data_IF_452692302917
#
_entry.id   IF_452692302917
#
_cell.length_a   1.000
_cell.length_b   1.000
_cell.length_c   1.000
_cell.angle_alpha   90.00
_cell.angle_beta   90.00
_cell.angle_gamma   90.00
#
_symmetry.space_group_name_H-M   'P 1'
#
loop_
_entity.id
_entity.type
_entity.pdbx_description
1 polymer ?
#
# COMPACT_ATOMS: atom_id res chain seq x y z
N UNK A 1 17.87 1.45 7.49
CA UNK A 1 16.53 2.83 7.19
C UNK A 1 15.08 2.28 8.01
N UNK A 2 14.58 3.32 8.87
CA UNK A 2 13.63 2.59 10.20
C UNK A 2 12.23 3.19 9.71
N UNK A 3 11.80 2.74 9.14
CA UNK A 3 10.24 3.02 8.67
C UNK A 3 9.36 3.18 10.11
N UNK A 4 9.19 4.58 9.67
CA UNK A 4 8.26 4.72 11.26
C UNK A 4 6.62 4.84 10.21
N UNK A 5 6.08 3.31 10.41
CA UNK A 5 4.71 3.40 10.56
C UNK A 5 3.97 3.86 11.80
N UNK A 6 3.22 4.63 11.85
CA UNK A 6 2.40 5.00 12.91
C UNK A 6 1.65 3.34 12.71
N UNK A 7 1.81 2.25 13.72
CA UNK A 7 1.41 1.01 14.17
C UNK A 7 0.68 0.84 15.46
N UNK A 8 -0.21 2.02 15.87
CA UNK A 8 -0.56 2.01 17.29
C UNK A 8 -2.12 1.12 17.14
N UNK A 9 -2.27 1.47 15.72
CA UNK A 9 -4.29 0.75 15.88
C UNK A 9 -3.70 -0.70 14.64
N UNK A 10 -2.47 -0.84 14.14
CA UNK A 10 -2.13 -2.39 13.51
C UNK A 10 -2.13 -3.37 14.33
N UNK A 11 -1.47 -3.31 15.72
CA UNK A 11 -1.72 -4.60 16.57
C UNK A 11 -2.76 -5.05 16.81
N UNK A 12 -4.03 -4.29 17.06
CA UNK A 12 -5.56 -4.79 17.35
C UNK A 12 -6.08 -5.64 15.90
N UNK A 13 -5.35 -5.06 14.59
CA UNK A 13 -5.77 -5.38 13.25
C UNK A 13 -5.09 -6.88 12.70
N UNK A 14 -4.47 -7.78 13.07
CA UNK A 14 -3.90 -8.18 12.84
C UNK A 14 -4.60 -9.65 12.81
N UNK A 15 -5.28 -10.43 11.82
CA UNK A 15 -6.11 -11.83 11.81
C UNK A 15 -5.00 -13.08 12.26
N UNK A 16 -5.51 -13.84 13.14
CA UNK A 16 -4.39 -14.80 13.46
C UNK A 16 -4.51 -16.04 12.99
N UNK A 17 -5.38 -16.16 11.85
CA UNK A 17 -5.01 -16.91 10.37
C UNK A 17 -4.01 -16.76 9.60
N UNK A 18 -3.92 -15.32 9.25
CA UNK A 18 -2.43 -14.71 8.72
C UNK A 18 -1.34 -14.83 9.48
N UNK A 19 -1.61 -14.14 10.41
CA UNK A 19 -0.38 -14.46 11.39
C UNK A 19 0.38 -15.89 11.06
N UNK A 20 -1.04 -17.31 11.16
CA UNK A 20 -0.02 -18.27 11.73
C UNK A 20 0.36 -18.81 10.20
N UNK A 21 -0.52 -18.61 9.38
CA UNK A 21 -0.01 -18.25 7.80
C UNK A 21 1.42 -18.42 7.45
N UNK A 22 1.81 -16.97 7.94
CA UNK A 22 2.77 -15.89 7.67
C UNK A 22 3.96 -16.72 8.27
N UNK A 23 4.25 -17.21 9.56
CA UNK A 23 4.89 -17.83 10.48
C UNK A 23 5.24 -19.01 9.56
N UNK A 24 4.20 -19.92 8.95
CA UNK A 24 4.50 -21.08 8.33
C UNK A 24 5.48 -20.72 6.97
N UNK A 25 5.64 -19.57 6.53
CA UNK A 25 5.73 -18.95 5.02
C UNK A 25 7.03 -18.51 5.16
N UNK A 26 7.70 -18.07 6.90
CA UNK A 26 9.03 -17.67 6.69
C UNK A 26 9.63 -18.89 7.34
N UNK A 27 9.47 -20.07 7.27
CA UNK A 27 9.90 -21.32 7.48
C UNK A 27 10.20 -21.56 9.07
N UNK A 28 9.12 -20.77 10.09
CA UNK A 28 9.51 -21.04 11.53
C UNK A 28 9.39 -22.41 11.98
N UNK A 29 10.41 -22.85 13.06
CA UNK A 29 9.95 -24.25 13.16
C UNK A 29 8.90 -24.81 13.82
N UNK A 30 8.02 -25.53 13.05
CA UNK A 30 7.30 -26.68 13.56
C UNK A 30 6.88 -26.61 15.30
N UNK A 31 7.51 -26.89 16.31
CA UNK A 31 7.43 -26.68 17.29
C UNK A 31 7.02 -25.26 17.66
N UNK A 32 7.85 -23.96 16.92
CA UNK A 32 7.15 -23.00 17.94
C UNK A 32 5.98 -22.34 17.12
N UNK A 33 5.61 -22.56 15.71
CA UNK A 33 4.24 -22.56 15.24
C UNK A 33 3.30 -23.34 15.82
N UNK A 34 3.19 -24.35 16.29
CA UNK A 34 2.44 -24.86 17.71
C UNK A 34 2.05 -24.38 18.59
N UNK A 35 3.35 -23.67 19.59
CA UNK A 35 2.97 -23.14 20.32
C UNK A 35 2.20 -21.52 19.92
N UNK A 36 2.54 -21.29 19.07
CA UNK A 36 1.39 -19.94 18.75
C UNK A 36 0.58 -19.72 18.31
N UNK A 37 0.60 -21.40 17.46
CA UNK A 37 -1.11 -21.73 17.57
C UNK A 37 -1.93 -22.10 18.27
N UNK A 38 -1.35 -22.65 19.24
CA UNK A 38 -2.07 -22.92 20.60
C UNK A 38 -2.83 -21.84 21.44
N UNK A 39 -1.28 -20.71 21.52
CA UNK A 39 -1.65 -19.19 22.20
C UNK A 39 -2.51 -18.31 21.25
N UNK A 40 -3.42 -18.65 20.19
CA UNK A 40 -4.32 -18.01 19.52
C UNK A 40 -5.63 -18.87 19.13
N UNK A 41 -5.36 -20.15 19.41
CA UNK A 41 -6.74 -20.89 19.13
C UNK A 41 -7.78 -20.19 19.96
N UNK A 42 -8.89 -19.88 19.08
CA UNK A 42 -10.44 -19.36 19.98
C UNK A 42 -9.89 -18.87 21.47
N UNK A 43 -9.19 -17.41 21.14
CA UNK A 43 -9.53 -16.92 22.33
C UNK A 43 -10.57 -16.07 22.51
N UNK A 44 -10.81 -15.92 23.63
CA UNK A 44 -11.43 -14.84 23.89
C UNK A 44 -11.23 -13.74 25.02
N UNK A 45 -12.47 -12.97 24.65
CA UNK A 45 -12.02 -11.47 25.59
C UNK A 45 -13.55 -11.45 26.56
N UNK A 46 -12.99 -10.78 27.77
CA UNK A 46 -14.30 -10.16 28.60
C UNK A 46 -14.40 -9.27 28.76
N UNK A 47 -15.30 -8.22 28.90
CA UNK A 47 -15.22 -6.93 29.30
C UNK A 47 -16.00 -6.73 30.52
N UNK A 48 -15.36 -6.21 31.49
CA UNK A 48 -15.90 -5.65 32.99
C UNK A 48 -15.87 -4.55 32.65
N UNK A 49 -17.59 -3.93 33.61
CA UNK A 49 -18.24 -2.78 33.36
C UNK A 49 -18.62 -2.87 35.17
N UNK A 50 -18.22 -1.41 34.92
CA UNK A 50 -18.59 -1.12 36.83
C UNK A 50 -18.32 -2.34 37.86
N UNK A 51 -17.84 -3.10 37.95
CA UNK A 51 -17.06 -4.14 38.41
C UNK A 51 -17.76 -5.35 38.03
N UNK A 52 -18.78 -5.29 37.18
CA UNK A 52 -19.50 -6.95 36.93
C UNK A 52 -19.03 -7.51 35.30
N UNK A 53 -18.42 -8.53 35.31
CA UNK A 53 -18.32 -9.50 34.31
C UNK A 53 -19.20 -9.64 33.10
N UNK A 54 -19.05 -9.05 31.80
CA UNK A 54 -20.03 -9.68 31.00
C UNK A 54 -19.34 -10.80 30.01
N UNK A 55 -20.80 -11.27 29.65
CA UNK A 55 -20.22 -12.67 28.45
C UNK A 55 -18.75 -12.11 27.70
N UNK A 56 -17.96 -13.51 27.70
CA UNK A 56 -16.81 -13.58 26.77
C UNK A 56 -17.13 -13.57 25.41
N UNK A 57 -16.15 -13.09 24.55
CA UNK A 57 -16.48 -13.04 22.90
C UNK A 57 -15.10 -13.62 22.19
N UNK A 58 -15.61 -14.39 21.07
CA UNK A 58 -14.07 -14.99 21.14
C UNK A 58 -13.42 -13.59 19.89
N UNK A 59 -11.68 -13.73 20.10
CA UNK A 59 -11.28 -12.96 19.50
C UNK A 59 -10.55 -13.51 18.35
N UNK A 60 -11.11 -12.75 16.89
CA UNK A 60 -10.57 -13.40 15.40
C UNK A 60 -9.09 -12.57 14.88
N UNK A 61 -8.81 -11.36 15.61
CA UNK A 61 -7.25 -10.05 15.36
C UNK A 61 -7.36 -9.75 16.29
N UNK A 62 -6.36 -9.42 16.48
CA UNK A 62 -5.05 -8.50 17.27
C UNK A 62 -4.19 -9.54 18.17
N UNK A 63 -2.99 -8.98 18.35
CA UNK A 63 -2.25 -9.38 19.21
C UNK A 63 -2.34 -9.43 20.78
N UNK A 64 -2.46 -10.59 21.77
CA UNK A 64 -2.09 -10.01 22.65
C UNK A 64 -1.49 -8.85 23.58
N UNK A 65 -2.31 -8.03 24.38
CA UNK A 65 -1.95 -6.33 24.96
C UNK A 65 -0.66 -7.06 26.05
N UNK A 66 0.09 -6.48 26.38
CA UNK A 66 1.01 -7.21 27.43
C UNK A 66 1.87 -8.64 27.43
N UNK A 67 1.59 -9.30 26.21
CA UNK A 67 2.43 -10.59 25.87
C UNK A 67 3.75 -10.19 25.35
N UNK A 68 5.07 -10.84 25.76
CA UNK A 68 6.18 -10.67 25.11
C UNK A 68 6.87 -11.17 23.95
N UNK A 69 5.75 -11.86 23.41
CA UNK A 69 5.91 -12.26 22.44
C UNK A 69 5.02 -11.64 20.84
N UNK A 70 4.19 -10.61 21.67
CA UNK A 70 3.13 -10.18 20.69
C UNK A 70 3.70 -9.33 20.13
N UNK A 71 5.03 -8.24 20.25
CA UNK A 71 5.98 -7.27 19.14
C UNK A 71 6.40 -8.22 18.22
N UNK A 72 7.20 -9.20 18.67
CA UNK A 72 7.82 -10.17 17.69
C UNK A 72 7.16 -10.74 16.57
N UNK A 73 5.92 -11.36 17.06
CA UNK A 73 4.48 -11.60 15.86
C UNK A 73 4.43 -10.86 15.07
N UNK A 74 4.44 -9.68 15.61
CA UNK A 74 3.38 -8.91 14.80
C UNK A 74 4.57 -7.96 13.50
N UNK A 75 5.89 -8.00 13.99
CA UNK A 75 7.31 -7.96 13.49
C UNK A 75 7.33 -8.76 12.31
N UNK A 76 7.58 -9.90 12.57
CA UNK A 76 7.30 -11.39 11.36
C UNK A 76 6.16 -11.09 10.74
N UNK A 77 4.98 -10.53 11.13
CA UNK A 77 3.82 -10.69 10.43
C UNK A 77 4.39 -9.36 8.99
N UNK A 78 4.40 -8.09 9.36
CA UNK A 78 5.20 -7.26 8.82
C UNK A 78 6.31 -7.39 7.69
N UNK A 79 7.10 -8.47 8.12
CA UNK A 79 8.08 -8.91 7.24
C UNK A 79 7.52 -9.18 6.02
N UNK A 80 6.59 -9.83 5.83
CA UNK A 80 6.26 -10.40 4.43
C UNK A 80 5.54 -9.08 3.35
N UNK A 81 4.90 -8.26 4.16
CA UNK A 81 4.84 -6.98 3.18
C UNK A 81 6.19 -5.90 3.03
N UNK A 82 6.86 -6.25 3.80
CA UNK A 82 8.77 -5.48 3.87
C UNK A 82 9.44 -6.30 3.04
N UNK A 83 8.80 -7.58 2.49
CA UNK A 83 10.02 -8.76 1.75
C UNK A 83 9.44 -8.20 0.19
N UNK A 84 8.58 -8.18 -0.09
CA UNK A 84 7.69 -7.50 -1.35
C UNK A 84 8.60 -6.27 -1.44
N UNK A 85 8.81 -5.95 -0.54
CA UNK A 85 9.53 -4.24 -1.01
C UNK A 85 11.37 -4.74 -1.65
N UNK A 86 11.36 -6.24 -1.12
CA UNK A 86 13.14 -6.41 -1.57
C UNK A 86 12.86 -7.71 -2.98
N UNK A 87 11.85 -7.16 -3.93
CA UNK A 87 11.66 -7.36 -5.53
C UNK A 87 12.27 -6.95 -6.53
N UNK A 88 12.80 -7.00 -7.24
CA UNK A 88 13.35 -6.83 -8.50
C UNK A 88 12.15 -5.48 -9.06
N UNK A 89 12.57 -4.52 -9.17
CA UNK A 89 11.98 -3.47 -9.51
C UNK A 89 10.87 -3.07 -10.75
N UNK A 90 9.89 -3.13 -10.59
CA UNK A 90 8.82 -3.55 -12.01
C UNK A 90 9.65 -2.56 -13.23
N UNK A 91 9.98 -3.32 -14.07
CA UNK A 91 10.40 -2.92 -15.34
C UNK A 91 9.42 -2.22 -16.61
N UNK A 92 9.48 -0.69 -16.47
CA UNK A 92 8.43 -0.04 -17.11
C UNK A 92 9.01 0.01 -18.47
N UNK A 93 8.76 -0.69 -19.69
CA UNK A 93 8.68 -0.37 -21.13
C UNK A 93 8.67 0.73 -21.71
N UNK A 94 8.65 1.67 -22.41
CA UNK A 94 8.23 2.64 -23.85
C UNK A 94 8.32 1.65 -24.17
N UNK A 95 6.88 2.26 -25.60
CA UNK A 95 7.32 2.10 -26.58
C UNK A 95 7.93 2.68 -27.52
N UNK A 96 8.18 1.56 -28.73
CA UNK A 96 9.56 2.44 -29.88
C UNK A 96 9.15 4.02 -30.00
N UNK A 97 10.05 5.06 -30.17
CA UNK A 97 10.15 6.21 -30.77
C UNK A 97 9.00 7.05 -29.46
N UNK A 98 9.29 6.42 -28.54
CA UNK A 98 8.70 7.36 -27.35
C UNK A 98 8.95 8.33 -26.88
N UNK A 99 8.69 9.49 -26.70
CA UNK A 99 9.09 10.74 -26.70
C UNK A 99 8.80 11.41 -24.95
N UNK A 100 9.68 12.18 -24.70
CA UNK A 100 9.16 12.45 -22.74
C UNK A 100 8.19 13.50 -23.20
N UNK A 101 6.31 13.45 -22.41
CA UNK A 101 5.37 14.30 -22.49
C UNK A 101 6.12 15.20 -21.37
N UNK A 102 5.68 16.59 -22.25
CA UNK A 102 5.15 18.01 -21.27
C UNK A 102 4.04 18.40 -21.10
N UNK A 103 2.67 18.02 -20.41
CA UNK A 103 1.69 18.59 -20.70
C UNK A 103 1.81 20.04 -19.23
N UNK A 104 0.93 20.96 -19.23
CA UNK A 104 0.77 21.95 -18.55
C UNK A 104 -0.06 21.62 -17.41
N UNK A 105 0.53 22.25 -15.88
CA UNK A 105 -0.95 21.91 -15.29
C UNK A 105 -1.92 22.12 -15.10
N UNK A 106 -3.18 21.72 -14.92
CA UNK A 106 -4.02 22.98 -14.98
C UNK A 106 -4.52 23.54 -13.65
N UNK A 107 -5.17 24.54 -13.92
CA UNK A 107 -5.27 25.60 -12.88
C UNK A 107 -6.40 24.84 -11.91
N UNK A 108 -6.03 25.00 -10.98
CA UNK A 108 -6.26 24.46 -8.95
C UNK A 108 -6.50 25.94 -8.53
N UNK A 109 -8.14 25.59 -8.31
CA UNK A 109 -8.61 26.90 -7.13
C UNK A 109 -7.36 27.01 -5.97
N UNK A 110 -7.17 27.95 -4.97
CA UNK A 110 -5.71 28.22 -4.04
C UNK A 110 -6.52 27.37 -2.58
N UNK A 111 -7.59 27.29 -2.96
CA UNK A 111 -8.13 26.69 -1.67
C UNK A 111 -7.89 25.10 -1.83
N UNK A 112 -8.45 24.46 -2.54
CA UNK A 112 -8.29 23.28 -2.76
C UNK A 112 -6.62 23.00 -2.85
N UNK A 113 -5.68 23.76 -3.46
CA UNK A 113 -4.20 23.75 -3.42
C UNK A 113 -3.88 23.41 -2.11
N UNK A 114 -4.37 24.41 -1.32
CA UNK A 114 -4.09 24.45 0.23
C UNK A 114 -4.25 23.41 0.92
N UNK A 115 -5.29 22.62 1.03
CA UNK A 115 -5.71 21.48 1.20
C UNK A 115 -4.90 20.34 0.71
N UNK A 116 -4.58 20.35 -0.43
CA UNK A 116 -3.47 19.21 -1.28
C UNK A 116 -2.06 19.25 -0.62
N UNK A 117 -1.65 20.74 -0.50
CA UNK A 117 -0.29 21.26 0.03
C UNK A 117 0.13 20.23 1.24
N UNK A 118 -0.81 20.40 1.97
CA UNK A 118 -0.63 19.20 3.34
C UNK A 118 -0.42 17.86 3.19
N UNK A 119 -0.82 17.17 2.52
CA UNK A 119 -1.02 15.99 1.82
C UNK A 119 0.46 15.58 1.19
N UNK A 120 1.10 16.95 0.34
CA UNK A 120 2.07 15.98 -0.23
C UNK A 120 3.41 16.76 0.25
N UNK A 121 3.19 17.75 1.42
CA UNK A 121 4.34 17.73 2.72
C UNK A 121 4.67 16.72 3.12
N UNK A 122 3.22 15.77 4.03
CA UNK A 122 4.04 14.44 4.44
C UNK A 122 4.23 13.67 3.71
N UNK A 123 4.14 13.66 2.01
CA UNK A 123 4.53 12.33 1.21
C UNK A 123 6.11 13.08 1.05
N UNK A 124 6.90 14.41 0.91
CA UNK A 124 8.05 14.85 0.99
C UNK A 124 8.60 14.46 2.40
N UNK A 125 7.84 14.38 3.59
CA UNK A 125 8.49 13.94 4.85
C UNK A 125 9.12 12.80 4.85
N UNK A 126 8.35 11.77 4.40
CA UNK A 126 8.43 10.28 3.72
C UNK A 126 9.27 9.55 3.27
N UNK A 127 9.58 10.59 2.03
CA UNK A 127 10.76 10.07 0.84
C UNK A 127 9.68 9.48 -0.14
N UNK A 128 8.37 9.47 -0.46
CA UNK A 128 7.34 8.94 -1.07
C UNK A 128 7.18 10.04 -2.17
N UNK A 129 7.57 11.06 -2.21
CA UNK A 129 8.01 12.64 -3.33
C UNK A 129 9.38 12.89 -3.00
N UNK A 130 10.14 13.12 -4.05
CA UNK A 130 11.24 13.69 -4.21
C UNK A 130 11.15 14.80 -4.98
N UNK A 131 11.74 15.75 -4.75
CA UNK A 131 11.78 17.06 -5.69
C UNK A 131 13.10 16.74 -6.68
N UNK A 132 12.46 17.06 -8.19
CA UNK A 132 13.59 16.56 -9.17
C UNK A 132 13.17 17.13 -10.26
N UNK A 133 14.21 17.96 -11.05
CA UNK A 133 13.98 18.21 -12.28
C UNK A 133 14.14 17.04 -13.71
N UNK A 134 13.13 17.04 -14.13
CA UNK A 134 12.72 15.61 -15.18
C UNK A 134 12.15 16.20 -16.29
N UNK A 135 12.36 15.42 -17.06
CA UNK A 135 11.96 15.85 -18.71
C UNK A 135 10.64 15.73 -18.83
N UNK A 136 9.86 14.78 -18.37
CA UNK A 136 8.29 14.16 -18.34
C UNK A 136 7.61 14.89 -17.26
N UNK A 137 6.56 15.48 -17.67
CA UNK A 137 5.62 16.26 -16.79
C UNK A 137 4.60 15.88 -16.94
N UNK A 138 3.41 15.99 -16.28
CA UNK A 138 1.60 15.38 -16.51
C UNK A 138 1.13 16.32 -15.08
N UNK A 139 0.11 16.77 -15.43
CA UNK A 139 -0.75 17.24 -14.68
C UNK A 139 -1.37 16.69 -13.15
N UNK A 140 -1.63 17.47 -12.30
CA UNK A 140 -2.88 16.92 -11.07
C UNK A 140 -3.72 17.42 -11.37
N UNK A 141 -4.82 16.23 -10.78
CA UNK A 141 -6.33 16.93 -11.07
C UNK A 141 -6.91 16.73 -9.40
N UNK A 142 -7.36 17.55 -8.65
CA UNK A 142 -7.85 17.68 -7.45
C UNK A 142 -9.64 16.86 -7.54
N UNK A 143 -9.43 15.41 -7.42
CA UNK A 143 -10.52 14.52 -6.97
C UNK A 143 -11.52 15.01 -5.67
N UNK A 144 -12.69 15.42 -5.70
CA UNK A 144 -13.38 15.20 -4.23
C UNK A 144 -13.37 13.98 -3.91
N UNK A 145 -13.14 14.02 -2.24
CA UNK A 145 -13.54 12.76 -1.89
C UNK A 145 -15.23 12.57 -1.69
N UNK A 146 -15.64 11.70 -2.02
CA UNK A 146 -17.35 11.23 -1.66
C UNK A 146 -17.30 11.42 0.19
N UNK A 147 -18.54 12.52 -0.24
CA UNK A 147 -19.26 12.74 1.53
C UNK A 147 -18.41 13.86 2.50
N UNK A 148 -17.26 14.34 1.53
CA UNK A 148 -16.37 15.47 2.49
C UNK A 148 -16.12 16.82 1.29
N UNK A 149 -15.72 17.72 1.88
CA UNK A 149 -15.07 18.69 1.16
C UNK A 149 -13.46 18.55 0.90
N UNK A 150 -13.02 17.30 1.58
CA UNK A 150 -11.35 17.38 1.09
C UNK A 150 -11.29 17.02 -0.65
N UNK A 151 -10.12 17.37 -1.00
CA UNK A 151 -10.00 16.68 -2.00
C UNK A 151 -9.05 15.99 -2.11
N UNK A 152 -8.30 14.95 -2.63
CA UNK A 152 -7.25 14.30 -3.00
C UNK A 152 -6.55 14.45 -4.07
N UNK A 153 -5.03 14.88 -4.53
CA UNK A 153 -4.82 15.02 -5.36
C UNK A 153 -4.53 13.39 -6.63
N UNK A 154 -5.02 13.29 -7.52
CA UNK A 154 -4.79 12.49 -8.64
C UNK A 154 -4.22 13.19 -9.81
N UNK A 155 -3.16 12.18 -9.98
CA UNK A 155 -2.29 12.90 -11.46
C UNK A 155 -2.64 11.98 -12.67
N UNK A 156 -2.76 12.93 -13.82
CA UNK A 156 -3.32 12.80 -15.02
C UNK A 156 -2.02 11.81 -15.68
N UNK A 157 -2.26 10.20 -15.47
CA UNK A 157 -1.28 9.26 -16.36
C UNK A 157 -1.46 9.21 -17.95
N UNK A 158 -2.42 9.28 -18.13
CA UNK A 158 -2.96 8.94 -19.27
C UNK A 158 -2.22 9.08 -20.58
N UNK A 159 -1.35 9.85 -20.89
CA UNK A 159 -0.65 10.35 -21.79
C UNK A 159 1.10 9.17 -21.34
N UNK A 160 0.97 8.86 -20.14
CA UNK A 160 1.90 7.93 -19.80
C UNK A 160 1.62 6.72 -20.05
N UNK A 161 0.22 6.23 -20.07
CA UNK A 161 0.00 4.89 -20.40
C UNK A 161 -0.24 4.62 -21.85
N UNK A 162 -0.14 5.79 -22.18
CA UNK A 162 -0.32 5.56 -23.96
C UNK A 162 1.03 5.10 -24.39
N UNK A 163 2.15 5.91 -24.18
CA UNK A 163 3.75 5.74 -24.46
C UNK A 163 4.43 4.42 -24.07
N UNK A 164 3.48 4.00 -22.55
CA UNK A 164 3.99 2.70 -21.69
C UNK A 164 3.11 1.46 -22.76
N UNK A 165 4.30 0.49 -22.46
CA UNK A 165 3.88 -1.01 -23.15
C UNK A 165 3.10 -1.71 -22.28
N UNK A 166 1.49 -2.12 -22.92
CA UNK A 166 0.97 -3.02 -21.54
C UNK A 166 1.80 -4.04 -21.18
N UNK A 167 1.66 -4.66 -19.84
CA UNK A 167 2.36 -5.61 -19.52
C UNK A 167 1.19 -6.52 -19.35
N UNK A 168 1.32 -7.63 -20.44
CA UNK A 168 -0.18 -9.01 -20.72
C UNK A 168 0.50 -9.89 -19.04
N UNK A 169 0.14 -9.32 -17.89
CA UNK A 169 0.04 -10.15 -16.25
C UNK A 169 -1.37 -10.41 -16.65
N UNK A 170 -1.69 -11.97 -16.93
CA UNK A 170 -3.16 -12.45 -16.14
C UNK A 170 -3.02 -12.31 -15.34
N UNK A 171 -4.03 -11.26 -14.72
CA UNK A 171 -4.69 -11.27 -13.21
C UNK A 171 -6.14 -12.28 -13.39
N UNK A 172 -6.04 -13.12 -12.57
CA UNK A 172 -6.77 -13.96 -12.83
C UNK A 172 -7.97 -13.48 -11.81
N UNK A 173 -9.92 -13.82 -12.55
CA UNK A 173 -10.27 -13.12 -12.13
C UNK A 173 -10.80 -13.62 -11.00
N UNK A 174 -11.66 -12.97 -9.96
CA UNK A 174 -12.67 -13.17 -8.69
C UNK A 174 -12.91 -15.12 -9.32
N UNK A 175 -13.43 -15.44 -9.73
CA UNK A 175 -14.29 -16.72 -9.64
C UNK A 175 -13.26 -17.88 -9.87
N UNK A 176 -11.94 -17.81 -10.72
CA UNK A 176 -10.82 -18.07 -10.92
C UNK A 176 -9.86 -18.15 -9.21
N UNK A 177 -9.74 -17.34 -9.06
CA UNK A 177 -9.41 -17.14 -7.43
C UNK A 177 -10.34 -17.82 -6.59
N UNK A 178 -11.34 -17.56 -6.49
CA UNK A 178 -12.49 -18.81 -5.36
C UNK A 178 -12.63 -19.31 -5.92
N UNK A 179 -12.18 -20.14 -7.20
CA UNK A 179 -12.26 -21.72 -7.39
C UNK A 179 -10.97 -22.68 -6.94
N UNK A 180 -9.65 -21.47 -6.90
CA UNK A 180 -8.46 -22.14 -5.55
C UNK A 180 -8.85 -22.68 -4.38
N UNK A 181 -9.87 -22.06 -3.57
CA UNK A 181 -10.07 -22.49 -2.27
C UNK A 181 -10.52 -23.78 -2.28
N UNK A 182 -10.38 -25.01 -1.23
CA UNK A 182 -11.12 -25.87 -0.77
C UNK A 182 -12.27 -25.89 -0.43
N UNK A 183 -13.24 -26.83 -1.24
CA UNK A 183 -15.03 -26.66 -0.69
C UNK A 183 -14.87 -26.84 0.81
N UNK A 184 -13.77 -27.51 1.91
CA UNK A 184 -14.08 -27.34 2.90
C UNK A 184 -13.68 -26.04 4.01
N UNK A 185 -13.48 -24.95 3.38
CA UNK A 185 -13.75 -23.76 3.83
C UNK A 185 -14.90 -23.01 4.23
N UNK A 186 -15.31 -22.85 5.32
CA UNK A 186 -16.79 -22.24 6.10
C UNK A 186 -16.61 -20.65 6.05
N UNK A 187 -15.41 -20.09 6.21
CA UNK A 187 -15.16 -18.98 6.09
C UNK A 187 -14.48 -18.03 5.58
N UNK A 188 -14.69 -16.76 5.10
CA UNK A 188 -13.46 -15.68 4.64
C UNK A 188 -13.52 -14.49 5.83
N UNK A 189 -12.35 -14.13 5.06
CA UNK A 189 -11.43 -12.77 5.89
C UNK A 189 -11.29 -11.82 5.21
N UNK A 190 -11.93 -10.69 4.80
CA UNK A 190 -11.07 -9.67 3.83
C UNK A 190 -10.36 -8.50 4.38
N UNK A 191 -8.94 -8.96 3.70
CA UNK A 191 -8.18 -7.64 3.91
C UNK A 191 -8.23 -6.75 2.74
N UNK A 192 -7.79 -5.22 3.69
CA UNK A 192 -8.08 -3.95 2.22
C UNK A 192 -6.64 -3.99 3.06
N UNK A 193 -6.01 -3.94 1.91
CA UNK A 193 -4.19 -3.05 1.77
C UNK A 193 -4.76 -1.25 1.56
N UNK A 194 -4.91 -0.86 2.48
CA UNK A 194 -5.25 0.85 2.37
C UNK A 194 -3.44 1.47 1.81
N UNK A 195 -3.51 1.93 0.34
CA UNK A 195 -2.33 2.39 -0.13
C UNK A 195 -1.49 1.60 -0.75
N UNK A 196 -2.08 0.61 -1.32
CA UNK A 196 -0.91 -0.60 -1.22
C UNK A 196 -0.03 -0.36 -2.42
N UNK A 197 -0.34 0.63 -3.23
CA UNK A 197 0.88 1.16 -4.26
C UNK A 197 1.81 1.81 -4.01
N UNK A 198 1.86 2.30 -2.73
CA UNK A 198 3.05 3.08 -2.12
C UNK A 198 4.37 1.63 -1.71
N UNK A 199 3.30 0.60 -1.60
CA UNK A 199 4.66 -0.80 -1.38
C UNK A 199 5.57 -0.54 -1.96
N UNK A 200 5.42 -0.98 -3.52
CA UNK A 200 6.28 -0.96 -4.73
C UNK A 200 7.16 0.16 -4.97
N UNK A 201 8.56 -0.15 -4.58
CA UNK A 201 9.47 0.82 -5.24
C UNK A 201 9.38 0.49 -6.62
N UNK A 202 9.98 2.00 -7.35
CA UNK A 202 10.00 1.93 -8.58
C UNK A 202 11.79 1.73 -8.71
N UNK A 203 12.24 1.40 -9.75
CA UNK A 203 13.91 1.89 -9.82
C UNK A 203 14.23 3.06 -9.83
N UNK A 204 15.31 3.35 -9.03
CA UNK A 204 15.58 4.79 -8.72
C UNK A 204 16.01 5.40 -10.39
N UNK A 205 16.45 4.47 -11.58
CA UNK A 205 16.58 5.04 -12.69
C UNK A 205 15.29 5.27 -13.75
N UNK A 206 14.17 5.23 -13.31
CA UNK A 206 13.01 4.98 -13.47
C UNK A 206 11.70 5.80 -13.17
N UNK A 207 12.29 6.79 -12.06
CA UNK A 207 11.64 7.86 -11.19
C UNK A 207 11.10 8.76 -12.43
N UNK A 208 11.77 9.22 -13.45
CA UNK A 208 11.43 10.38 -14.58
C UNK A 208 9.75 10.50 -14.89
N UNK A 209 9.21 9.61 -15.18
CA UNK A 209 8.11 9.37 -16.04
C UNK A 209 6.55 9.77 -14.77
N UNK A 210 6.88 9.48 -13.71
CA UNK A 210 5.53 10.23 -12.75
C UNK A 210 6.08 11.64 -12.56
N UNK A 211 6.97 12.59 -13.15
CA UNK A 211 6.68 14.06 -12.46
C UNK A 211 5.36 14.69 -12.86
N UNK A 212 5.26 15.46 -11.64
CA UNK A 212 4.49 16.65 -11.94
C UNK A 212 4.89 17.86 -11.54
N UNK A 213 4.05 19.26 -11.48
CA UNK A 213 4.68 20.63 -11.57
C UNK A 213 3.68 21.13 -10.47
N UNK A 214 4.36 21.48 -9.33
CA UNK A 214 3.52 21.99 -8.16
C UNK A 214 4.22 23.49 -8.12
N UNK A 215 2.92 23.83 -7.98
CA UNK A 215 3.45 25.74 -7.31
C UNK A 215 2.95 25.35 -5.32
N UNK A 216 4.06 25.74 -4.74
CA UNK A 216 3.37 26.02 -3.55
C UNK A 216 2.51 26.96 -3.15
N UNK A 217 1.09 26.82 -2.62
CA UNK A 217 0.45 27.65 -2.19
C UNK A 217 0.60 29.41 -1.36
N UNK A 218 1.95 28.95 -0.01
CA UNK A 218 1.98 29.27 0.52
C UNK A 218 3.34 30.13 0.47
N UNK A 219 4.36 29.88 -0.23
CA UNK A 219 5.38 30.13 -1.26
C UNK A 219 5.69 30.92 -2.41
N UNK A 220 4.39 30.37 -3.52
CA UNK A 220 4.34 30.27 -4.54
C UNK A 220 5.70 29.77 -5.40
N UNK A 221 6.26 29.22 -5.15
CA UNK A 221 7.72 28.91 -5.48
C UNK A 221 7.03 27.57 -6.70
N UNK A 222 7.48 27.52 -7.91
CA UNK A 222 7.08 26.04 -8.81
C UNK A 222 8.59 25.16 -8.47
N UNK A 223 7.71 23.83 -8.41
CA UNK A 223 8.51 23.39 -8.15
C UNK A 223 8.39 21.63 -8.99
N UNK A 224 9.29 21.02 -9.36
CA UNK A 224 8.80 20.07 -9.75
C UNK A 224 8.64 18.17 -8.65
N UNK A 225 7.99 18.01 -8.75
CA UNK A 225 7.71 16.60 -7.61
C UNK A 225 7.65 15.13 -8.82
N UNK A 226 8.39 14.18 -7.90
CA UNK A 226 8.16 12.94 -8.43
C UNK A 226 8.03 12.07 -7.42
N UNK A 227 6.88 10.76 -8.04
CA UNK A 227 7.40 10.10 -6.94
C UNK A 227 8.90 8.61 -7.13
N UNK A 228 8.94 8.63 -5.89
CA UNK A 228 9.87 7.14 -5.38
C UNK A 228 9.19 5.87 -5.81
N UNK A 229 8.12 5.98 -5.59
CA UNK A 229 7.33 4.26 -5.96
C UNK A 229 6.35 4.49 -7.19
N UNK A 230 5.81 3.37 -7.49
CA UNK A 230 4.25 3.43 -8.27
C UNK A 230 3.22 3.95 -7.73
N UNK A 231 2.99 4.80 -9.01
CA UNK A 231 2.12 6.05 -8.91
C UNK A 231 0.69 5.51 -9.21
N UNK A 232 -0.29 5.87 -8.63
CA UNK A 232 -2.16 5.44 -8.06
C UNK A 232 -1.97 6.32 -9.87
N UNK A 233 -2.85 5.21 -10.51
CA UNK A 233 -3.49 5.48 -11.70
C UNK A 233 -2.43 5.20 -13.51
N UNK A 234 -1.14 4.47 -12.97
CA UNK A 234 -0.67 3.72 -14.10
C UNK A 234 -1.16 2.54 -14.25
N UNK A 235 -1.48 2.22 -15.24
CA UNK A 235 -2.26 1.00 -16.00
C UNK A 235 -1.65 -0.30 -15.62
N UNK A 236 -0.55 -0.22 -15.41
CA UNK A 236 0.38 -1.76 -15.28
C UNK A 236 0.16 -1.44 -13.32
N UNK A 237 -0.25 -0.60 -12.51
CA UNK A 237 0.17 -0.53 -11.41
C UNK A 237 -0.56 -1.90 -10.95
N UNK A 238 -2.20 -2.56 -11.02
CA UNK A 238 -2.75 -2.99 -10.51
C UNK A 238 -2.18 -4.85 -10.93
N UNK A 239 -1.87 -4.68 -12.27
CA UNK A 239 -1.06 -6.37 -12.90
C UNK A 239 0.03 -6.76 -12.07
N UNK A 240 1.23 -5.30 -11.83
CA UNK A 240 2.26 -5.59 -11.12
C UNK A 240 2.21 -5.71 -9.55
N UNK A 241 1.98 -5.27 -8.98
CA UNK A 241 0.99 -5.33 -7.58
C UNK A 241 0.33 -6.96 -7.15
N UNK A 242 -0.47 -7.88 -8.49
CA UNK A 242 -0.63 -9.01 -7.97
C UNK A 242 0.33 -10.21 -8.42
N UNK A 243 1.55 -9.53 -9.76
CA UNK A 243 2.40 -10.66 -9.77
C UNK A 243 3.20 -10.74 -8.76
N UNK A 244 3.75 -9.53 -8.44
CA UNK A 244 4.46 -9.58 -6.90
C UNK A 244 3.67 -10.64 -6.10
N UNK A 245 2.52 -9.97 -5.22
CA UNK A 245 2.16 -11.15 -4.30
C UNK A 245 1.62 -12.64 -4.76
N UNK A 246 1.47 -12.89 -5.96
CA UNK A 246 1.19 -14.20 -6.11
C UNK A 246 2.79 -15.14 -6.81
N UNK A 247 3.74 -14.17 -6.89
CA UNK A 247 5.43 -15.10 -6.54
C UNK A 247 5.36 -14.94 -8.21
N UNK A 248 4.93 -14.39 -8.90
CA UNK A 248 4.96 -14.58 -10.08
C UNK A 248 6.10 -13.60 -11.16
N UNK A 249 7.20 -13.79 -11.01
CA UNK A 249 8.02 -13.13 -11.56
C UNK A 249 9.05 -14.29 -12.56
#
# INVERSE_FOLDING_TARGET
MIISTDAEKAFDKVQHPFMIKTLTKVGTERTYLNMVKAIYDKPTAGIILNGEKLKAFPLKSGTRQGCPLSPLLFNLVLEVPATATRHTPILIVLKPGAQPVKLRQYSIPREIRQGIQAYLDRLLEHGLLIKRQLPWKTPLLPVKKPGTQDSRPVQDLTAINEATIMLHLSVPNLYTVLGWSPSTVEGFTRWNLKDAFFCLQAAPARCPLFAFEWENPHTGTKEQLTWTRLSQGFKNSPAANLAEFLGQN
#
